data_IF_332858742188
#
_entry.id   IF_332858742188
#
_cell.length_a   1.000
_cell.length_b   1.000
_cell.length_c   1.000
_cell.angle_alpha   90.00
_cell.angle_beta   90.00
_cell.angle_gamma   90.00
#
_symmetry.space_group_name_H-M   'P 1'
#
loop_
_entity.id
_entity.type
_entity.pdbx_description
1 polymer ?
#
# COMPACT_ATOMS: atom_id res chain seq x y z
N UNK A 1 -8.95 -4.43 -8.42
CA UNK A 1 -8.39 -2.99 -7.31
C UNK A 1 -8.82 -1.78 -7.25
N UNK A 2 -9.24 -0.61 -8.29
CA UNK A 2 -10.10 0.51 -8.37
C UNK A 2 -11.20 0.64 -6.95
N UNK A 3 -12.33 -0.38 -7.13
CA UNK A 3 -12.72 -0.14 -6.14
C UNK A 3 -12.72 -0.47 -4.75
N UNK A 4 -11.44 -1.99 -4.28
CA UNK A 4 -11.07 -1.95 -3.31
C UNK A 4 -10.37 -0.85 -2.91
N UNK A 5 -9.65 -0.18 -3.76
CA UNK A 5 -8.68 0.97 -3.46
C UNK A 5 -9.75 2.20 -2.62
N UNK A 6 -10.84 2.18 -3.35
CA UNK A 6 -11.78 3.26 -3.38
C UNK A 6 -11.89 2.99 -1.42
N UNK A 7 -12.44 2.22 -0.63
CA UNK A 7 -12.70 1.36 -0.06
C UNK A 7 -11.99 1.60 1.08
N UNK A 8 -10.64 1.25 0.98
CA UNK A 8 -8.78 1.59 1.89
C UNK A 8 -9.02 2.84 1.78
N UNK A 9 -8.98 3.36 1.04
CA UNK A 9 -9.04 5.37 1.01
C UNK A 9 -10.09 5.58 1.84
N UNK A 10 -11.09 5.64 1.84
CA UNK A 10 -12.65 5.33 2.83
C UNK A 10 -12.19 5.60 4.00
N UNK A 11 -11.24 3.55 4.34
CA UNK A 11 -10.73 3.53 5.76
C UNK A 11 -9.59 4.05 6.34
N UNK A 12 -8.98 5.00 5.25
CA UNK A 12 -8.10 5.84 5.87
C UNK A 12 -6.41 5.45 5.35
N UNK A 13 -6.44 4.46 4.08
CA UNK A 13 -5.49 4.12 4.11
C UNK A 13 -4.96 4.87 2.74
N UNK A 14 -3.47 5.46 2.36
CA UNK A 14 -2.80 6.06 2.02
C UNK A 14 -1.09 5.53 1.10
N UNK A 15 -1.20 5.99 0.03
CA UNK A 15 -0.58 4.98 -1.35
C UNK A 15 0.83 6.56 -1.43
N UNK A 16 1.50 5.84 -1.47
CA UNK A 16 3.66 6.14 -1.67
C UNK A 16 3.96 5.86 -2.85
N UNK A 17 4.33 7.12 -3.99
CA UNK A 17 5.09 6.32 -5.06
C UNK A 17 6.53 5.65 -4.82
N UNK A 18 6.81 4.90 -5.43
CA UNK A 18 8.20 4.31 -5.00
C UNK A 18 9.02 5.55 -4.96
N UNK A 19 10.71 5.14 -4.33
CA UNK A 19 11.75 5.89 -4.16
C UNK A 19 12.12 6.50 -5.91
N UNK A 20 12.20 7.85 -6.07
CA UNK A 20 12.86 7.66 -7.48
C UNK A 20 14.03 6.74 -7.75
N UNK A 21 15.17 6.83 -6.60
CA UNK A 21 16.36 5.79 -6.95
C UNK A 21 16.12 4.49 -6.73
N UNK A 22 15.12 3.63 -6.86
CA UNK A 22 14.82 2.39 -6.05
C UNK A 22 14.59 1.82 -7.81
N UNK A 23 15.66 0.56 -7.71
CA UNK A 23 14.74 -0.12 -8.67
C UNK A 23 13.29 -0.33 -8.84
N UNK A 24 12.25 -0.81 -7.69
CA UNK A 24 11.17 -0.94 -7.80
C UNK A 24 10.33 0.20 -7.95
N UNK A 25 9.32 0.17 -8.76
CA UNK A 25 8.69 0.76 -9.33
C UNK A 25 7.00 0.47 -8.75
N UNK A 26 6.78 -0.42 -7.52
CA UNK A 26 6.23 -0.45 -7.22
C UNK A 26 5.54 0.46 -6.19
N UNK A 27 4.12 0.74 -5.90
CA UNK A 27 3.75 1.72 -5.25
C UNK A 27 3.49 1.37 -3.44
N UNK A 28 4.15 1.98 -2.95
CA UNK A 28 3.95 1.86 -1.16
C UNK A 28 1.98 1.49 -0.67
N UNK A 29 1.79 1.05 -0.29
CA UNK A 29 0.00 0.74 -0.12
C UNK A 29 0.07 0.99 2.17
N UNK A 30 -0.17 2.20 2.76
CA UNK A 30 0.44 2.39 3.76
C UNK A 30 -1.00 2.10 4.05
N UNK A 31 -0.93 1.32 5.69
CA UNK A 31 -2.67 0.94 6.33
C UNK A 31 -2.61 2.36 7.27
N UNK A 32 -3.84 2.80 7.51
CA UNK A 32 -4.49 4.20 8.43
C UNK A 32 -3.78 3.73 9.68
N UNK A 33 -2.53 5.03 10.08
CA UNK A 33 -2.24 4.91 11.53
C UNK A 33 -0.88 4.46 11.39
N UNK A 34 -0.49 4.07 10.57
CA UNK A 34 1.15 3.22 9.83
C UNK A 34 1.96 4.03 8.95
N UNK A 35 3.04 3.66 9.21
CA UNK A 35 4.07 4.57 8.37
C UNK A 35 4.91 2.91 7.54
N UNK A 36 5.27 3.91 6.26
CA UNK A 36 6.03 3.23 5.01
C UNK A 36 7.17 3.15 5.80
N UNK A 37 7.65 3.13 6.68
CA UNK A 37 9.08 2.95 7.56
C UNK A 37 9.02 1.36 8.15
N UNK A 38 7.87 0.80 8.40
CA UNK A 38 7.36 -0.24 8.99
C UNK A 38 8.21 -1.39 8.62
N UNK A 39 7.38 -2.39 8.86
CA UNK A 39 7.60 -4.16 8.22
C UNK A 39 6.41 -3.77 6.65
N UNK A 40 6.73 -4.70 5.65
CA UNK A 40 5.80 -5.08 4.43
C UNK A 40 5.13 -6.07 5.16
N UNK A 41 3.59 -5.88 4.80
CA UNK A 41 2.83 -6.99 4.82
C UNK A 41 2.14 -6.70 6.22
N UNK A 42 2.80 -5.74 6.90
CA UNK A 42 2.18 -5.41 8.48
C UNK A 42 1.65 -3.93 8.79
N UNK A 43 2.80 -3.18 8.16
CA UNK A 43 2.65 -2.04 8.00
C UNK A 43 2.02 -0.92 6.65
N UNK A 44 2.68 -1.51 5.63
CA UNK A 44 2.51 -1.23 4.37
C UNK A 44 2.96 -2.35 3.26
N UNK A 45 2.21 -2.14 2.22
CA UNK A 45 2.63 -3.29 0.67
C UNK A 45 2.82 -3.02 0.10
N UNK A 46 3.68 -3.49 -1.07
CA UNK A 46 4.21 -3.23 -2.24
C UNK A 46 3.54 -3.69 -2.79
N UNK A 47 2.98 -2.55 -3.91
CA UNK A 47 1.89 -3.16 -5.34
C UNK A 47 0.74 -3.68 -5.48
N UNK A 48 0.00 -3.42 -6.15
CA UNK A 48 -1.46 -3.50 -5.77
C UNK A 48 -1.94 -5.22 -5.63
N UNK A 49 -1.03 -5.79 -6.11
CA UNK A 49 -1.30 -7.66 -5.85
C UNK A 49 -1.62 -7.34 -4.67
N UNK A 50 -0.35 -7.33 -3.32
CA UNK A 50 -0.10 -7.44 -2.13
C UNK A 50 -1.01 -6.87 -1.50
N UNK A 51 -1.53 -5.76 -1.84
CA UNK A 51 -3.19 -5.67 -1.37
C UNK A 51 -4.55 -6.24 -1.44
N UNK A 52 -4.71 -7.02 -2.83
CA UNK A 52 -5.79 -7.76 -2.78
C UNK A 52 -5.65 -8.80 -2.27
N UNK A 53 -4.71 -9.72 -2.23
CA UNK A 53 -3.84 -10.78 -1.31
C UNK A 53 -4.69 -10.90 0.22
N UNK A 54 -4.43 -9.58 0.83
CA UNK A 54 -3.93 -9.06 1.54
C UNK A 54 -6.19 -8.91 2.23
N UNK A 55 -6.53 -8.55 0.97
CA UNK A 55 -8.09 -7.90 1.55
C UNK A 55 -9.09 -9.39 0.94
N UNK A 56 -8.70 -10.38 0.44
CA UNK A 56 -9.12 -12.03 -0.10
C UNK A 56 -9.38 -12.67 0.93
#
# INVERSE_FOLDING_TARGET
>A
FKSVWRELKGKGWTRKPPPRRSLDDRYFYVRPGESSSGTEGVHFFRGEEAVLEYYA
#
